data_IF_642399304239
#
_entry.id   IF_642399304239
#
_cell.length_a   1.000
_cell.length_b   1.000
_cell.length_c   1.000
_cell.angle_alpha   90.00
_cell.angle_beta   90.00
_cell.angle_gamma   90.00
#
_symmetry.space_group_name_H-M   'P 1'
#
loop_
_entity.id
_entity.type
_entity.pdbx_description
1 polymer ?
#
# COMPACT_ATOMS: atom_id res chain seq x y z
N UNK A 1 -8.98 -9.85 21.18
CA UNK A 1 -8.98 -8.59 21.58
C UNK A 1 -7.78 -7.84 20.25
N UNK A 2 -8.88 -6.72 19.77
CA UNK A 2 -8.24 -6.29 18.65
C UNK A 2 -7.47 -4.72 18.91
N UNK A 3 -5.92 -4.69 18.78
CA UNK A 3 -5.53 -3.41 19.62
C UNK A 3 -5.86 -2.04 18.26
N UNK A 4 -6.43 -1.32 18.90
CA UNK A 4 -6.44 0.31 18.00
C UNK A 4 -5.98 0.20 17.25
N UNK A 5 -4.53 0.64 17.62
CA UNK A 5 -3.13 0.90 17.21
C UNK A 5 -1.89 0.53 17.61
N UNK A 6 -1.14 0.18 17.18
CA UNK A 6 0.25 -0.79 17.48
C UNK A 6 1.31 -0.15 16.74
N UNK A 7 2.24 -0.21 17.40
CA UNK A 7 3.48 0.48 16.67
C UNK A 7 4.48 -0.44 15.83
N UNK A 8 4.68 -0.44 14.97
CA UNK A 8 5.72 -1.39 14.27
C UNK A 8 6.75 -0.62 13.71
N UNK A 9 7.95 -1.39 13.91
CA UNK A 9 9.35 -1.25 13.35
C UNK A 9 9.69 -2.39 12.01
N UNK A 10 8.82 -2.88 11.86
CA UNK A 10 8.96 -4.13 10.91
C UNK A 10 7.31 -4.35 9.86
N UNK A 11 8.00 -3.66 8.66
CA UNK A 11 6.75 -3.90 7.35
C UNK A 11 5.82 -5.49 7.62
N UNK A 12 6.68 -6.58 7.64
CA UNK A 12 6.00 -7.85 7.83
C UNK A 12 5.35 -8.04 8.72
N UNK A 13 5.58 -7.69 10.25
CA UNK A 13 5.23 -7.66 11.12
C UNK A 13 3.71 -6.66 11.02
N UNK A 14 3.55 -5.76 10.52
CA UNK A 14 1.97 -4.59 9.90
C UNK A 14 1.72 -5.92 8.87
N UNK A 15 2.04 -5.84 7.59
CA UNK A 15 1.58 -7.18 6.91
C UNK A 15 0.31 -8.67 7.27
N UNK A 16 0.92 -8.88 8.63
CA UNK A 16 -0.23 -9.51 9.38
C UNK A 16 -1.45 -9.18 9.98
N UNK A 17 -1.13 -7.62 10.26
CA UNK A 17 -2.56 -6.75 10.82
C UNK A 17 -3.64 -6.87 10.14
N UNK A 18 -3.05 -6.43 7.91
CA UNK A 18 -4.19 -6.85 7.60
C UNK A 18 -4.63 -8.23 6.99
N UNK A 19 -4.31 -9.69 8.30
CA UNK A 19 -4.84 -10.61 8.09
C UNK A 19 -4.77 -11.51 6.07
N UNK A 20 -5.84 -11.62 5.57
CA UNK A 20 -5.67 -12.70 4.19
C UNK A 20 -5.64 -11.88 3.28
N UNK A 21 -4.78 -10.47 3.64
CA UNK A 21 -4.63 -9.86 2.27
C UNK A 21 -3.27 -10.49 1.41
N UNK A 22 -3.76 -10.04 0.53
CA UNK A 22 -2.63 -11.04 -0.64
C UNK A 22 -1.30 -9.40 -1.18
N UNK A 23 -0.89 -9.13 -0.28
CA UNK A 23 0.10 -7.70 -0.68
C UNK A 23 1.40 -8.15 -0.01
N UNK A 24 2.01 -7.01 -0.52
CA UNK A 24 3.75 -6.58 0.26
C UNK A 24 3.56 -5.23 0.36
N UNK A 25 4.65 -5.17 1.52
CA UNK A 25 4.50 -3.77 1.48
C UNK A 25 6.40 -3.51 1.29
N UNK A 26 6.94 -2.74 0.90
CA UNK A 26 8.07 -2.40 0.55
C UNK A 26 8.72 -0.85 0.80
N UNK A 27 9.43 -0.98 1.58
CA UNK A 27 10.16 0.41 2.13
C UNK A 27 11.12 0.87 1.40
N UNK A 28 10.83 2.33 0.34
CA UNK A 28 11.48 2.85 -0.67
C UNK A 28 12.73 3.88 0.00
N UNK A 29 12.77 4.75 1.35
CA UNK A 29 13.19 5.25 1.82
C UNK A 29 14.26 4.53 3.20
N UNK A 30 14.95 5.52 2.83
CA UNK A 30 16.18 4.84 3.90
C UNK A 30 15.60 5.31 5.45
N UNK A 31 16.33 4.21 6.85
CA UNK A 31 16.27 4.65 7.59
C UNK A 31 15.45 3.54 8.43
N UNK A 32 15.41 3.55 9.99
CA UNK A 32 14.63 2.56 10.71
C UNK A 32 12.87 3.37 10.59
N UNK A 33 12.31 2.10 9.97
CA UNK A 33 10.59 2.02 10.20
C UNK A 33 9.95 2.49 11.90
N UNK A 34 8.84 3.55 11.48
CA UNK A 34 8.09 3.66 12.33
C UNK A 34 6.92 3.94 12.27
N UNK A 35 5.87 3.03 12.32
CA UNK A 35 4.66 2.75 11.54
C UNK A 35 3.87 2.19 12.44
N UNK A 36 2.60 3.35 12.84
CA UNK A 36 1.45 3.31 13.61
C UNK A 36 0.53 2.62 12.67
N UNK A 37 -0.47 1.63 12.88
CA UNK A 37 -1.50 0.81 12.18
C UNK A 37 -2.29 0.40 12.83
N UNK A 38 -4.13 0.52 12.53
CA UNK A 38 -4.98 0.56 13.14
C UNK A 38 -5.95 -0.52 12.46
N UNK A 39 -6.47 -1.61 12.87
CA UNK A 39 -7.91 -1.88 11.81
C UNK A 39 -8.50 -2.36 12.50
N UNK A 40 -10.11 -2.15 11.95
CA UNK A 40 -11.31 -2.40 12.49
C UNK A 40 -12.15 -3.36 11.18
N UNK A 41 -12.43 -5.01 11.93
CA UNK A 41 -13.13 -5.67 11.02
C UNK A 41 -14.51 -6.31 11.82
N UNK A 42 -15.21 -5.27 10.85
CA UNK A 42 -16.50 -5.26 10.85
C UNK A 42 -17.45 -6.70 10.45
N UNK A 43 -18.58 -6.84 9.80
CA UNK A 43 -19.35 -7.62 8.95
C UNK A 43 -19.33 -7.25 7.39
N UNK A 44 -19.35 -5.88 7.50
CA UNK A 44 -19.84 -5.22 6.10
C UNK A 44 -18.66 -4.15 5.79
N UNK A 45 -17.79 -3.81 6.45
CA UNK A 45 -16.94 -3.16 5.76
C UNK A 45 -15.76 -3.62 7.01
N UNK A 46 -14.49 -2.94 6.22
CA UNK A 46 -12.97 -3.33 7.25
C UNK A 46 -12.89 -2.26 7.13
N UNK A 47 -12.13 -1.59 7.92
CA UNK A 47 -10.81 -0.37 8.16
C UNK A 47 -9.57 -0.25 8.46
N UNK A 48 -8.98 0.19 7.51
CA UNK A 48 -7.69 0.71 8.12
C UNK A 48 -6.71 1.90 8.06
N UNK A 49 -6.05 1.91 8.46
CA UNK A 49 -5.47 3.01 9.15
C UNK A 49 -4.01 2.63 9.36
N UNK A 50 -2.79 3.72 8.54
CA UNK A 50 -1.64 3.34 8.52
C UNK A 50 -0.95 5.04 8.40
N UNK A 51 -0.17 4.78 9.37
CA UNK A 51 1.20 6.38 9.29
C UNK A 51 2.37 5.84 9.15
N UNK A 52 3.13 5.93 8.41
CA UNK A 52 5.11 5.51 8.45
C UNK A 52 5.64 7.11 8.45
N UNK A 53 6.81 7.04 9.16
CA UNK A 53 8.18 7.49 9.10
C UNK A 53 8.68 7.96 7.66
N UNK A 54 8.54 6.91 6.96
CA UNK A 54 9.19 6.35 5.49
C UNK A 54 8.34 5.96 4.46
N UNK A 55 8.63 6.41 3.67
CA UNK A 55 7.71 6.33 1.75
C UNK A 55 8.27 4.31 1.95
N UNK A 56 6.86 4.34 1.33
CA UNK A 56 6.23 2.94 2.04
C UNK A 56 5.68 2.59 0.57
N UNK A 57 5.75 1.71 -0.17
CA UNK A 57 4.76 1.37 -1.28
C UNK A 57 4.14 -0.36 -0.95
N UNK A 58 2.61 -0.26 -1.11
CA UNK A 58 2.00 -0.82 -0.75
C UNK A 58 1.48 -2.26 -2.24
N UNK A 59 1.91 -3.14 -2.37
CA UNK A 59 1.54 -3.84 -3.39
C UNK A 59 0.22 -5.11 -3.36
N UNK A 60 -0.88 -5.13 -3.79
CA UNK A 60 -1.84 -6.04 -3.43
C UNK A 60 -2.36 -6.99 -4.29
N UNK A 61 -2.49 -8.08 -4.71
CA UNK A 61 -3.53 -8.72 -5.68
C UNK A 61 -4.90 -8.27 -5.62
N UNK A 62 -5.59 -8.50 -6.93
CA UNK A 62 -6.92 -8.13 -6.82
C UNK A 62 -7.40 -9.86 -6.19
N UNK A 63 -8.78 -9.30 -5.83
CA UNK A 63 -9.76 -11.05 -5.08
C UNK A 63 -10.49 -10.85 -5.46
N UNK A 64 -11.19 -10.37 -6.94
CA UNK A 64 -12.47 -9.98 -7.56
C UNK A 64 -13.78 -9.73 -6.78
N UNK A 65 -13.35 -9.18 -5.37
CA UNK A 65 -14.38 -9.26 -4.86
C UNK A 65 -14.90 -7.66 -3.98
N UNK A 66 -13.36 -7.33 -3.57
CA UNK A 66 -12.85 -5.82 -2.59
C UNK A 66 -13.06 -5.32 -3.35
N UNK A 67 -13.98 -4.39 -2.96
CA UNK A 67 -13.51 -2.46 -3.46
C UNK A 67 -12.75 -1.69 -2.24
N UNK A 68 -11.69 -1.28 -2.17
CA UNK A 68 -10.89 -0.44 -1.76
C UNK A 68 -11.22 1.57 -1.78
N UNK A 69 -11.49 2.03 -0.88
CA UNK A 69 -12.22 3.53 -0.75
C UNK A 69 -11.13 4.09 0.11
N UNK A 70 -10.30 4.92 -0.29
CA UNK A 70 -9.45 5.85 0.03
C UNK A 70 -9.79 7.63 0.16
N UNK A 71 -10.41 8.28 1.30
CA UNK A 71 -10.46 9.56 1.22
C UNK A 71 -9.25 9.90 1.78
N UNK A 72 -8.82 11.36 0.35
CA UNK A 72 -7.39 11.94 0.54
C UNK A 72 -8.45 13.41 1.55
N UNK A 73 -7.45 13.81 2.63
CA UNK A 73 -6.95 14.96 3.35
C UNK A 73 -6.03 15.96 3.18
N UNK A 74 -5.98 17.24 2.87
CA UNK A 74 -5.20 17.61 3.00
C UNK A 74 -4.23 17.67 2.45
N UNK A 75 -3.25 18.56 2.36
CA UNK A 75 -1.98 18.69 1.80
C UNK A 75 -1.14 17.59 2.13
N UNK A 76 -1.07 16.09 1.62
CA UNK A 76 -0.70 15.13 1.82
C UNK A 76 0.09 15.25 1.07
N UNK A 77 1.64 15.33 1.18
CA UNK A 77 2.67 16.08 0.47
C UNK A 77 2.68 14.65 -0.88
N UNK A 78 2.44 15.22 -1.95
CA UNK A 78 2.24 14.46 -3.35
C UNK A 78 1.80 12.79 -2.80
N UNK A 79 0.89 12.65 -2.55
CA UNK A 79 0.32 11.19 -2.53
C UNK A 79 -0.31 10.87 -4.09
N UNK A 80 0.83 9.77 -4.46
CA UNK A 80 0.38 9.34 -5.81
C UNK A 80 -0.02 8.30 -5.90
N UNK A 81 -1.40 8.33 -6.56
CA UNK A 81 -1.83 6.88 -6.51
C UNK A 81 -2.12 6.12 -8.10
N UNK A 82 -1.24 5.28 -8.65
CA UNK A 82 -1.25 4.99 -10.19
C UNK A 82 -0.65 5.76 -10.75
N UNK A 83 -0.04 6.71 -10.79
CA UNK A 83 1.04 8.42 -10.82
C UNK A 83 0.20 9.36 -11.07
N UNK A 84 -0.91 9.52 -10.48
CA UNK A 84 -1.87 10.44 -10.50
C UNK A 84 -2.12 11.05 -9.33
N UNK A 85 -1.61 12.74 -9.11
CA UNK A 85 -1.57 13.10 -7.94
C UNK A 85 -3.25 13.68 -7.37
N UNK A 86 -3.81 13.37 -6.04
CA UNK A 86 -4.55 13.19 -5.68
C UNK A 86 -4.95 14.60 -4.97
N UNK A 87 -6.25 14.95 -5.14
CA UNK A 87 -6.37 16.52 -4.68
C UNK A 87 -7.35 15.92 -3.05
N UNK A 88 -6.42 17.23 -2.21
CA UNK A 88 -8.16 16.98 -0.98
C UNK A 88 -9.46 16.77 -1.35
N UNK A 89 -10.14 16.01 -0.32
CA UNK A 89 -11.44 16.35 -0.84
C UNK A 89 -12.13 15.08 -1.57
N UNK A 90 -11.17 14.48 -2.28
CA UNK A 90 -11.16 13.71 -3.24
C UNK A 90 -11.64 12.07 -2.63
N UNK A 91 -12.23 11.26 -2.69
CA UNK A 91 -12.15 9.41 -2.89
C UNK A 91 -11.85 8.69 -4.05
N UNK A 92 -10.53 7.98 -3.53
CA UNK A 92 -10.18 7.13 -4.68
C UNK A 92 -10.66 5.99 -4.48
N UNK A 93 -11.25 5.12 -5.38
CA UNK A 93 -11.99 4.02 -4.99
C UNK A 93 -10.32 3.14 -6.30
N UNK A 94 -10.65 2.19 -5.80
CA UNK A 94 -9.73 0.86 -6.69
C UNK A 94 -11.02 -0.38 -6.57
N UNK A 95 -11.65 -0.46 -7.75
CA UNK A 95 -12.60 -1.73 -8.40
C UNK A 95 -11.95 -3.18 -7.57
N UNK A 96 -12.76 -4.13 -7.55
CA UNK A 96 -11.80 -4.96 -7.24
C UNK A 96 -11.63 -6.51 -8.19
N UNK A 97 -11.21 -5.95 -9.29
CA UNK A 97 -10.86 -6.54 -10.33
C UNK A 97 -9.04 -5.85 -10.94
N UNK A 98 -8.75 -4.83 -9.97
CA UNK A 98 -7.40 -4.55 -10.29
C UNK A 98 -6.60 -4.41 -9.04
N UNK A 99 -5.57 -4.83 -9.20
CA UNK A 99 -4.12 -4.66 -8.44
C UNK A 99 -4.15 -3.27 -7.28
N UNK A 100 -3.52 -3.64 -6.39
CA UNK A 100 -3.75 -2.61 -5.43
C UNK A 100 -1.98 -2.05 -5.59
N UNK A 101 -1.65 -0.57 -6.04
CA UNK A 101 -0.07 -0.52 -5.96
C UNK A 101 -0.31 1.31 -5.64
N UNK A 102 0.21 1.52 -4.31
CA UNK A 102 0.37 3.01 -4.06
C UNK A 102 1.52 2.70 -3.48
N UNK A 103 1.77 4.28 -2.87
CA UNK A 103 3.06 4.77 -2.62
C UNK A 103 2.61 5.96 -1.56
N UNK A 104 3.22 5.75 -0.60
CA UNK A 104 2.90 6.54 1.04
C UNK A 104 3.75 7.17 1.11
N UNK A 105 4.04 8.25 0.68
CA UNK A 105 4.32 9.34 1.21
C UNK A 105 5.15 9.26 2.74
N UNK A 106 5.89 9.87 3.26
CA UNK A 106 6.60 9.91 4.50
C UNK A 106 5.15 11.00 5.55
N UNK A 107 5.09 9.95 6.81
CA UNK A 107 4.33 10.69 7.73
C UNK A 107 3.35 10.89 7.47
N UNK A 108 2.70 10.31 6.26
CA UNK A 108 1.41 10.47 5.34
C UNK A 108 0.28 9.93 6.15
N UNK A 109 -0.84 10.13 6.39
CA UNK A 109 -1.90 9.10 7.77
C UNK A 109 -2.85 8.73 6.48
N UNK A 110 -2.69 7.29 5.84
CA UNK A 110 -3.49 6.97 5.07
C UNK A 110 -4.60 6.09 5.66
N UNK A 111 -5.98 5.97 5.37
CA UNK A 111 -7.52 5.32 6.20
C UNK A 111 -7.52 4.64 4.59
N UNK A 112 -7.94 3.54 5.10
CA UNK A 112 -8.35 2.55 3.74
C UNK A 112 -9.80 2.18 3.87
N UNK A 113 -10.97 2.47 3.59
CA UNK A 113 -12.05 1.56 3.88
C UNK A 113 -12.16 0.11 2.74
N UNK A 114 -12.40 -0.92 2.86
CA UNK A 114 -12.49 -2.14 2.43
C UNK A 114 -14.09 -3.02 2.21
N UNK A 115 -14.70 -2.96 1.47
CA UNK A 115 -16.10 -3.41 1.43
C UNK A 115 -16.38 -4.02 0.11
N UNK A 116 -16.91 -5.41 -0.17
CA UNK A 116 -17.23 -5.97 -1.03
C UNK A 116 -17.97 -5.59 -1.93
N UNK A 117 -18.03 -5.67 -3.16
CA UNK A 117 -18.75 -4.80 -4.47
C UNK A 117 -20.51 -5.32 -4.41
N UNK A 118 -20.59 -6.20 -4.09
CA UNK A 118 -22.30 -6.92 -3.76
C UNK A 118 -22.63 -6.06 -2.57
N UNK A 119 -21.84 -5.83 -1.23
CA UNK A 119 -22.24 -4.90 -0.31
C UNK A 119 -22.65 -3.35 -0.52
N UNK A 120 -21.64 -2.79 -0.97
CA UNK A 120 -21.40 -1.63 -1.64
C UNK A 120 -22.29 -1.30 -2.41
N UNK A 121 -23.18 -2.02 -3.76
CA UNK A 121 -24.34 -1.19 -4.94
C UNK A 121 -25.27 -2.04 -3.72
N UNK A 122 -25.24 -3.11 -2.37
CA UNK A 122 -26.66 -3.22 -1.95
C UNK A 122 -26.97 -2.07 -0.66
N UNK A 123 -26.10 -1.40 -0.30
CA UNK A 123 -25.62 -0.56 1.27
C UNK A 123 -26.42 1.14 0.09
N UNK A 124 -25.79 1.09 -1.13
CA UNK A 124 -26.14 2.49 -2.09
C UNK A 124 -27.53 2.46 -3.09
N UNK A 125 -28.40 0.80 -3.06
CA UNK A 125 -29.37 0.51 -3.22
C UNK A 125 -30.55 1.15 -2.27
N UNK A 126 -30.47 0.39 -0.75
CA UNK A 126 -31.08 0.50 0.60
C UNK A 126 -30.89 2.22 0.56
N UNK A 127 -29.87 2.90 0.71
CA UNK A 127 -29.65 4.02 0.99
C UNK A 127 -30.36 5.27 -0.13
N UNK A 128 -30.08 5.20 -1.30
CA UNK A 128 -30.21 6.13 -2.14
C UNK A 128 -31.25 5.73 -3.10
N UNK A 129 -32.04 4.96 -2.79
CA UNK A 129 -33.17 3.93 -3.80
C UNK A 129 -32.92 3.62 -5.32
N UNK A 130 -31.32 4.03 -5.63
CA UNK A 130 -30.95 3.41 -7.25
C UNK A 130 -29.91 3.28 -7.16
N UNK A 131 -29.40 2.46 -8.06
CA UNK A 131 -28.18 1.61 -8.28
C UNK A 131 -27.18 2.69 -8.85
N UNK A 132 -25.74 2.32 -8.44
CA UNK A 132 -24.47 3.12 -8.82
C UNK A 132 -24.35 2.91 -10.25
N UNK A 133 -24.69 5.02 -10.32
CA UNK A 133 -24.56 4.84 -12.15
C UNK A 133 -23.53 4.35 -12.92
N UNK A 134 -22.21 4.71 -12.43
CA UNK A 134 -20.99 4.22 -13.12
C UNK A 134 -20.43 3.03 -12.42
N UNK A 135 -19.53 2.33 -13.61
CA UNK A 135 -18.71 0.86 -13.09
C UNK A 135 -17.77 0.85 -11.87
N UNK A 136 -17.85 -0.03 -11.24
CA UNK A 136 -16.47 -0.16 -10.01
C UNK A 136 -15.46 -0.84 -10.21
N UNK A 137 -15.27 -0.79 -11.86
CA UNK A 137 -14.21 -1.46 -12.08
C UNK A 137 -13.54 -0.59 -12.76
N UNK A 138 -11.64 -0.61 -12.15
CA UNK A 138 -10.57 0.15 -12.60
C UNK A 138 -10.52 1.03 -10.86
N UNK A 139 -9.51 1.86 -11.82
CA UNK A 139 -9.66 3.09 -10.76
C UNK A 139 -10.54 4.35 -10.92
N UNK A 140 -10.87 5.49 -9.45
CA UNK A 140 -11.40 6.17 -9.65
C UNK A 140 -11.45 7.51 -8.97
N UNK A 141 -11.82 8.54 -9.25
CA UNK A 141 -11.54 9.89 -8.33
C UNK A 141 -12.66 9.76 -8.32
N UNK A 142 -13.91 9.94 -6.90
CA UNK A 142 -14.82 10.44 -6.81
C UNK A 142 -14.45 11.99 -6.03
N UNK A 143 -15.39 12.80 -6.87
CA UNK A 143 -15.53 14.33 -6.06
C UNK A 143 -16.63 13.98 -5.51
N UNK A 144 -16.30 14.03 -3.83
CA UNK A 144 -17.55 14.05 -2.97
C UNK A 144 -17.63 15.63 -2.36
N UNK A 145 -18.68 16.09 -1.99
CA UNK A 145 -19.31 17.46 -1.12
C UNK A 145 -17.46 17.68 0.11
N UNK A 146 -17.16 19.06 0.08
CA UNK A 146 -16.23 19.19 0.68
C UNK A 146 -16.60 18.62 2.70
N UNK A 147 -17.50 18.95 2.90
CA UNK A 147 -17.83 18.00 4.54
C UNK A 147 -18.00 16.68 3.86
N UNK A 148 -18.38 16.33 3.04
CA UNK A 148 -18.14 14.79 3.17
C UNK A 148 -16.88 13.91 3.63
N UNK A 149 -15.61 14.01 3.26
CA UNK A 149 -14.54 13.65 3.27
C UNK A 149 -14.04 13.53 4.75
N UNK A 150 -14.45 14.95 5.38
CA UNK A 150 -13.47 14.90 6.77
C UNK A 150 -14.76 14.07 7.47
N UNK A 151 -16.12 14.16 7.10
CA UNK A 151 -17.07 13.16 7.83
C UNK A 151 -17.10 11.48 8.40
N UNK A 152 -16.62 11.31 7.29
CA UNK A 152 -16.71 9.71 6.34
C UNK A 152 -15.04 9.25 7.39
N UNK A 153 -13.66 10.42 7.55
CA UNK A 153 -12.74 10.14 8.02
C UNK A 153 -13.34 10.32 9.90
N UNK A 154 -13.85 10.77 10.17
CA UNK A 154 -14.16 11.31 11.56
C UNK A 154 -15.12 9.43 11.65
N UNK A 155 -16.01 9.39 11.05
CA UNK A 155 -16.81 7.88 11.03
C UNK A 155 -15.82 6.50 11.09
N UNK A 156 -14.61 6.34 10.26
CA UNK A 156 -13.95 5.71 10.26
C UNK A 156 -13.19 5.70 11.20
N UNK A 157 -12.69 6.77 11.91
CA UNK A 157 -12.48 6.99 13.22
C UNK A 157 -12.99 6.18 14.49
N UNK A 158 -13.86 6.61 14.60
CA UNK A 158 -14.84 5.82 15.40
C UNK A 158 -15.32 4.33 15.09
N UNK A 159 -15.20 4.50 14.37
CA UNK A 159 -15.03 2.22 14.01
C UNK A 159 -14.25 1.91 13.94
N UNK A 160 -13.30 2.67 14.25
CA UNK A 160 -12.29 2.06 14.95
C UNK A 160 -12.02 2.11 16.34
N UNK A 161 -11.89 3.18 16.63
CA UNK A 161 -12.42 3.41 18.17
C UNK A 161 -13.52 2.12 18.93
N UNK A 162 -14.73 1.99 18.06
CA UNK A 162 -15.44 1.23 18.63
C UNK A 162 -15.18 -0.14 18.63
N UNK A 163 -14.30 -0.85 18.04
CA UNK A 163 -14.13 -1.88 17.27
C UNK A 163 -13.43 -2.50 18.38
N UNK A 164 -12.37 -1.90 19.45
CA UNK A 164 -12.19 -2.58 20.64
C UNK A 164 -12.98 -2.72 21.90
N UNK A 165 -14.23 -1.97 22.10
CA UNK A 165 -14.76 -2.01 23.23
C UNK A 165 -16.17 -2.62 23.45
N UNK A 166 -17.07 -2.51 22.27
CA UNK A 166 -18.34 -3.80 22.36
C UNK A 166 -18.58 -3.99 20.85
N UNK A 167 -19.66 -5.45 20.78
CA UNK A 167 -19.60 -5.46 19.53
C UNK A 167 -20.92 -4.70 18.76
N UNK A 168 -21.47 -4.00 20.17
CA UNK A 168 -23.04 -3.27 19.37
C UNK A 168 -22.79 -1.54 19.23
N UNK A 169 -21.45 -1.39 19.63
CA UNK A 169 -20.92 -0.35 19.26
C UNK A 169 -20.18 -0.57 18.44
N UNK A 170 -19.15 -1.60 18.08
CA UNK A 170 -19.05 -0.93 16.75
C UNK A 170 -19.53 -1.54 15.41
N UNK A 171 -20.75 -2.23 15.42
CA UNK A 171 -21.65 -2.33 14.53
C UNK A 171 -22.22 -0.97 14.06
N UNK A 172 -22.75 -0.27 14.95
CA UNK A 172 -23.50 1.16 15.35
C UNK A 172 -22.47 1.73 14.38
N UNK A 173 -20.95 2.00 15.04
CA UNK A 173 -20.07 3.10 13.89
C UNK A 173 -19.99 2.23 12.64
N UNK A 174 -19.77 1.08 12.61
CA UNK A 174 -19.54 0.47 11.23
C UNK A 174 -21.15 1.07 10.07
N UNK A 175 -21.79 0.81 10.44
CA UNK A 175 -23.17 1.08 10.02
C UNK A 175 -22.99 3.43 9.59
N UNK A 176 -23.00 3.53 10.38
CA UNK A 176 -22.49 5.32 10.07
C UNK A 176 -21.56 5.54 9.42
N UNK A 177 -20.18 4.08 9.12
CA UNK A 177 -18.80 4.86 8.44
C UNK A 177 -19.26 4.17 6.92
N UNK A 178 -20.45 3.57 6.58
CA UNK A 178 -20.84 2.40 5.46
C UNK A 178 -21.95 3.56 4.63
N UNK A 179 -22.17 4.48 5.77
CA UNK A 179 -23.80 5.37 4.91
C UNK A 179 -23.15 6.57 4.84
N UNK A 180 -22.36 7.17 5.87
CA UNK A 180 -20.98 8.44 4.87
C UNK A 180 -20.05 8.10 3.63
N UNK A 181 -19.20 6.88 3.69
CA UNK A 181 -19.25 5.92 2.47
C UNK A 181 -20.04 6.25 1.08
N UNK A 182 -21.23 5.52 1.29
CA UNK A 182 -22.03 6.10 0.27
C UNK A 182 -22.55 6.95 0.05
N UNK A 183 -22.73 7.78 0.62
CA UNK A 183 -22.96 9.27 0.48
C UNK A 183 -22.20 10.26 -0.52
N UNK A 184 -20.79 9.69 -0.10
CA UNK A 184 -19.41 9.79 -1.01
C UNK A 184 -19.47 9.78 -2.54
N UNK A 185 -20.00 8.26 -2.39
CA UNK A 185 -20.36 7.91 -3.94
C UNK A 185 -21.30 8.86 -4.75
N UNK A 186 -22.60 8.83 -3.90
CA UNK A 186 -23.58 9.19 -4.63
C UNK A 186 -23.67 10.81 -4.84
N UNK A 187 -22.30 11.58 -4.64
CA UNK A 187 -22.32 13.14 -4.33
C UNK A 187 -21.85 13.46 -5.87
N UNK A 188 -21.07 12.53 -6.55
CA UNK A 188 -19.80 13.04 -7.42
C UNK A 188 -20.03 12.09 -8.75
N UNK A 189 -19.53 12.56 -9.77
CA UNK A 189 -19.16 12.07 -11.16
C UNK A 189 -18.16 10.98 -10.51
N UNK A 190 -17.85 10.06 -10.97
CA UNK A 190 -16.82 9.36 -11.28
C UNK A 190 -16.06 9.26 -12.28
N UNK A 191 -14.60 10.16 -12.05
CA UNK A 191 -13.60 10.20 -13.22
C UNK A 191 -12.84 9.08 -13.13
N UNK A 192 -12.82 7.93 -14.56
CA UNK A 192 -12.18 7.03 -14.74
C UNK A 192 -10.69 7.38 -14.73
N UNK A 193 -9.93 6.86 -14.23
CA UNK A 193 -8.49 7.19 -14.64
C UNK A 193 -7.82 6.31 -15.62
N UNK A 194 -7.74 6.76 -16.66
CA UNK A 194 -7.18 5.81 -17.99
C UNK A 194 -5.66 5.63 -17.27
N UNK A 195 -5.08 4.39 -17.35
CA UNK A 195 -3.71 3.74 -17.45
C UNK A 195 -2.81 4.64 -17.65
N UNK A 196 -1.62 5.73 -17.09
CA UNK A 196 -0.31 6.25 -17.30
C UNK A 196 0.07 5.92 -18.60
N UNK A 197 0.00 6.51 -19.33
CA UNK A 197 0.62 5.75 -20.84
C UNK A 197 2.43 5.19 -20.25
N UNK A 198 2.85 5.51 -18.97
CA UNK A 198 3.99 5.24 -18.30
C UNK A 198 4.07 4.24 -17.63
N UNK A 199 2.34 4.11 -16.92
CA UNK A 199 2.06 3.18 -15.97
C UNK A 199 2.25 1.10 -16.75
N UNK A 200 2.03 1.39 -18.18
CA UNK A 200 2.41 -0.05 -18.83
C UNK A 200 3.96 -0.14 -18.77
N UNK A 201 5.07 0.51 -19.16
CA UNK A 201 6.31 0.94 -18.59
C UNK A 201 6.85 0.47 -17.62
N UNK A 202 6.45 0.99 -16.63
CA UNK A 202 6.51 0.52 -15.24
C UNK A 202 6.32 -0.68 -14.40
N UNK A 203 5.36 -1.31 -15.17
CA UNK A 203 4.50 -2.51 -14.82
C UNK A 203 5.74 -3.47 -15.47
N UNK A 204 5.66 -3.35 -16.86
CA UNK A 204 6.91 -4.63 -17.89
C UNK A 204 8.48 -4.03 -16.92
N UNK A 205 8.77 -2.75 -16.58
CA UNK A 205 10.04 -3.00 -16.07
C UNK A 205 10.18 -3.28 -14.43
N UNK A 206 8.86 -3.33 -14.00
CA UNK A 206 9.03 -4.00 -12.44
C UNK A 206 9.14 -5.47 -12.59
N UNK A 207 8.13 -6.02 -13.71
CA UNK A 207 8.51 -7.57 -13.76
C UNK A 207 9.56 -8.52 -14.28
N UNK A 208 10.23 -7.14 -15.07
CA UNK A 208 11.70 -7.82 -15.51
C UNK A 208 12.11 -7.99 -14.13
N UNK A 209 12.52 -6.57 -12.82
CA UNK A 209 13.28 -6.53 -12.14
C UNK A 209 13.02 -7.70 -10.92
N UNK A 210 11.70 -7.86 -10.43
CA UNK A 210 11.25 -9.45 -9.89
C UNK A 210 11.67 -10.35 -10.17
N UNK A 211 11.80 -10.80 -12.00
CA UNK A 211 12.56 -11.93 -12.19
C UNK A 211 13.86 -11.99 -12.56
N UNK A 212 14.57 -10.88 -11.68
CA UNK A 212 16.18 -10.76 -11.67
C UNK A 212 16.65 -10.18 -10.42
N UNK A 213 15.67 -10.67 -9.68
CA UNK A 213 16.22 -10.75 -7.84
C UNK A 213 17.63 -11.40 -7.58
N UNK A 214 18.03 -12.03 -7.96
CA UNK A 214 18.95 -13.10 -7.76
C UNK A 214 20.40 -12.15 -8.30
N UNK A 215 20.72 -10.95 -9.12
CA UNK A 215 21.88 -10.54 -9.40
C UNK A 215 21.74 -8.83 -9.76
N UNK A 216 22.32 -8.25 -9.48
CA UNK A 216 22.46 -7.00 -10.09
C UNK A 216 22.20 -6.70 -11.57
N UNK A 217 21.07 -5.65 -12.22
CA UNK A 217 21.20 -5.24 -13.29
C UNK A 217 21.09 -3.77 -13.99
N UNK A 218 21.88 -3.59 -15.10
CA UNK A 218 21.88 -2.20 -15.21
C UNK A 218 21.04 -1.78 -15.80
N UNK A 219 21.17 -0.04 -16.12
CA UNK A 219 20.17 0.67 -16.63
C UNK A 219 19.94 -0.27 -17.93
N UNK A 220 21.03 -0.33 -18.71
CA UNK A 220 20.96 -0.91 -20.35
C UNK A 220 19.78 -2.48 -20.52
N UNK A 221 20.13 -3.50 -19.87
CA UNK A 221 19.55 -4.07 -19.57
C UNK A 221 17.82 -3.89 -19.09
N UNK A 222 17.56 -3.09 -18.55
CA UNK A 222 16.05 -2.97 -17.85
C UNK A 222 15.42 -2.17 -19.60
N UNK A 223 15.99 -1.01 -19.58
CA UNK A 223 15.79 -0.48 -21.50
C UNK A 223 15.33 -1.33 -22.76
N UNK A 224 15.99 -2.11 -22.20
CA UNK A 224 16.60 -3.13 -23.57
C UNK A 224 14.58 -4.25 -23.17
N UNK A 225 14.85 -4.57 -21.57
CA UNK A 225 13.77 -5.67 -21.57
C UNK A 225 12.19 -4.53 -21.72
N UNK A 226 12.54 -3.52 -21.66
CA UNK A 226 10.82 -2.32 -21.51
C UNK A 226 10.89 -1.98 -23.08
N UNK A 227 11.93 -1.72 -23.69
CA UNK A 227 11.53 -1.01 -25.19
C UNK A 227 11.58 0.54 -25.10
N UNK A 228 12.33 0.88 -24.34
CA UNK A 228 12.06 2.00 -24.02
C UNK A 228 13.58 2.81 -23.32
N UNK A 229 13.97 4.05 -23.58
CA UNK A 229 15.22 4.54 -23.49
C UNK A 229 15.55 5.16 -21.98
N UNK A 230 16.53 5.24 -21.75
CA UNK A 230 17.75 5.86 -20.52
C UNK A 230 16.34 6.49 -19.29
N UNK A 231 16.22 7.88 -20.12
CA UNK A 231 15.54 9.18 -19.67
C UNK A 231 14.66 8.82 -19.69
N UNK A 232 13.42 8.10 -20.01
CA UNK A 232 11.70 7.94 -19.93
C UNK A 232 11.87 7.17 -18.65
N UNK A 233 13.11 6.12 -19.08
CA UNK A 233 12.70 4.94 -18.11
C UNK A 233 13.02 5.56 -16.21
N UNK A 234 13.73 5.84 -16.17
CA UNK A 234 14.05 6.98 -15.19
C UNK A 234 13.23 8.16 -14.46
N UNK A 235 12.84 9.00 -15.50
CA UNK A 235 11.90 9.72 -15.38
C UNK A 235 10.38 8.76 -14.78
N UNK A 236 10.33 8.09 -15.40
CA UNK A 236 9.12 7.04 -14.62
C UNK A 236 9.19 6.61 -13.49
N UNK A 237 10.06 6.19 -13.17
CA UNK A 237 10.74 5.46 -12.05
C UNK A 237 11.09 7.09 -10.89
N UNK A 238 11.18 8.03 -11.10
CA UNK A 238 11.67 9.27 -10.41
C UNK A 238 10.03 9.70 -9.99
N UNK A 239 9.41 9.57 -10.94
CA UNK A 239 7.89 10.72 -10.66
C UNK A 239 7.30 9.45 -9.75
N UNK A 240 7.07 7.72 -10.05
CA UNK A 240 6.83 6.67 -9.31
C UNK A 240 7.15 6.43 -7.94
N UNK A 241 8.33 6.61 -8.17
CA UNK A 241 9.32 5.79 -7.02
C UNK A 241 9.91 6.46 -5.82
N UNK A 242 10.30 7.70 -6.45
CA UNK A 242 11.42 9.33 -6.02
C UNK A 242 12.72 8.55 -6.04
N UNK A 243 12.88 7.14 -6.60
CA UNK A 243 13.92 6.82 -7.18
C UNK A 243 14.40 6.26 -8.86
N UNK A 244 15.57 6.06 -8.98
CA UNK A 244 15.47 5.49 -10.15
C UNK A 244 15.78 4.07 -10.32
N UNK A 245 15.81 3.47 -11.23
CA UNK A 245 15.34 1.72 -11.74
C UNK A 245 16.45 1.23 -11.00
N UNK A 246 17.10 1.43 -11.30
CA UNK A 246 18.26 0.48 -10.71
C UNK A 246 18.42 0.71 -9.18
N UNK A 247 18.64 1.89 -8.60
CA UNK A 247 18.42 2.08 -7.04
C UNK A 247 17.39 1.29 -6.68
N UNK A 248 15.90 1.36 -7.28
CA UNK A 248 14.88 0.19 -7.38
C UNK A 248 14.92 -0.69 -6.86
N UNK A 249 15.59 -1.53 -7.73
CA UNK A 249 16.56 -3.05 -7.91
C UNK A 249 17.06 -3.47 -6.56
N UNK A 250 18.26 -2.26 -6.59
CA UNK A 250 18.77 -2.62 -5.41
C UNK A 250 17.78 -2.91 -4.06
N UNK A 251 16.92 -2.23 -3.73
CA UNK A 251 15.94 -1.74 -2.84
C UNK A 251 15.56 -3.07 -2.51
N UNK A 252 14.81 -3.67 -4.04
CA UNK A 252 14.00 -5.42 -4.08
C UNK A 252 15.08 -6.33 -3.45
N UNK A 253 16.13 -6.23 -3.67
CA UNK A 253 17.20 -7.18 -3.66
C UNK A 253 17.65 -7.20 -1.82
N UNK A 254 17.19 -6.12 -1.31
CA UNK A 254 17.46 -5.71 0.28
C UNK A 254 16.18 -6.42 0.81
N UNK A 255 15.56 -6.23 0.58
CA UNK A 255 14.53 -6.80 0.87
C UNK A 255 13.97 -8.29 0.92
N UNK A 256 14.73 -8.67 -0.23
CA UNK A 256 14.48 -9.81 -0.64
C UNK A 256 15.37 -11.13 0.32
N UNK A 257 16.93 -10.31 0.59
CA UNK A 257 17.64 -10.83 1.64
C UNK A 257 17.16 -10.62 3.02
N UNK A 258 16.64 -9.76 3.82
CA UNK A 258 15.70 -8.78 4.85
C UNK A 258 14.34 -10.28 4.99
N UNK A 259 14.09 -10.71 4.10
CA UNK A 259 12.94 -11.61 3.45
C UNK A 259 13.16 -13.03 4.19
N UNK A 260 14.33 -13.37 3.13
CA UNK A 260 15.02 -14.67 3.78
C UNK A 260 15.88 -14.49 5.21
N UNK A 261 16.29 -14.03 5.89
CA UNK A 261 16.72 -13.61 7.04
C UNK A 261 15.62 -14.14 7.88
N UNK A 262 14.78 -13.51 7.69
CA UNK A 262 13.58 -13.60 8.83
C UNK A 262 13.30 -15.10 8.84
N UNK A 263 13.21 -15.28 7.29
CA UNK A 263 12.00 -16.81 6.95
C UNK A 263 13.08 -17.84 7.65
N UNK A 264 14.71 -17.80 8.18
CA UNK A 264 15.24 -18.61 7.93
C UNK A 264 15.76 -19.68 7.47
N UNK A 265 15.11 -19.29 5.54
CA UNK A 265 15.54 -20.51 4.78
C UNK A 265 17.09 -19.83 4.42
N UNK A 266 17.88 -19.07 4.77
CA UNK A 266 19.17 -18.96 5.31
C UNK A 266 20.17 -19.17 6.25
N UNK A 267 21.61 -19.96 6.53
CA UNK A 267 21.80 -20.04 7.55
C UNK A 267 22.77 -19.17 8.21
N UNK A 268 23.38 -17.75 7.07
CA UNK A 268 23.86 -17.05 7.56
C UNK A 268 23.41 -15.52 6.57
N UNK A 269 24.11 -14.82 7.00
CA UNK A 269 23.72 -13.37 6.16
C UNK A 269 24.76 -13.27 5.14
N UNK A 270 26.01 -14.11 4.68
CA UNK A 270 26.45 -14.26 3.33
C UNK A 270 25.96 -14.76 2.90
N UNK A 271 25.12 -16.22 3.03
CA UNK A 271 24.52 -16.85 2.18
C UNK A 271 23.08 -15.92 1.25
N UNK A 272 22.33 -15.56 2.64
CA UNK A 272 21.55 -14.72 2.21
C UNK A 272 21.77 -13.37 1.29
N UNK A 273 22.81 -12.80 1.38
CA UNK A 273 23.40 -11.65 0.55
C UNK A 273 23.99 -12.18 -0.74
N UNK A 274 24.39 -13.37 -0.91
CA UNK A 274 24.64 -13.82 -1.97
C UNK A 274 24.24 -14.35 -2.84
N UNK A 275 23.03 -15.23 -2.77
CA UNK A 275 21.91 -15.67 -3.30
C UNK A 275 21.15 -14.39 -3.98
N UNK A 276 20.91 -13.31 -3.45
CA UNK A 276 20.35 -11.91 -3.67
C UNK A 276 21.80 -11.05 -4.70
N UNK A 277 22.97 -11.95 -5.01
CA UNK A 277 23.86 -11.11 -5.83
C UNK A 277 24.65 -10.16 -5.25
N UNK A 278 24.82 -9.81 -3.92
CA UNK A 278 25.51 -9.20 -2.99
C UNK A 278 26.96 -9.54 -2.83
N UNK A 279 28.25 -9.40 -3.44
CA UNK A 279 29.06 -9.79 -3.87
C UNK A 279 30.22 -9.56 -2.02
N UNK A 280 30.04 -8.16 -2.57
CA UNK A 280 30.68 -7.22 -1.21
C UNK A 280 30.19 -6.84 -0.08
N UNK A 281 30.10 -8.19 1.03
CA UNK A 281 29.44 -8.32 1.93
C UNK A 281 29.84 -6.80 2.84
N UNK A 282 30.93 -6.12 3.03
CA UNK A 282 31.23 -5.11 4.33
C UNK A 282 30.43 -3.82 3.61
N UNK A 283 30.06 -3.68 1.96
CA UNK A 283 28.66 -2.40 1.64
C UNK A 283 27.76 -2.34 1.95
N UNK A 284 27.33 -4.14 1.51
CA UNK A 284 26.05 -4.89 1.75
C UNK A 284 25.37 -3.91 3.53
N UNK A 285 26.14 -4.38 4.18
CA UNK A 285 25.94 -4.79 5.51
C UNK A 285 26.31 -3.04 6.02
N UNK A 286 26.68 -2.05 5.50
CA UNK A 286 26.61 -0.93 5.44
C UNK A 286 24.99 -0.73 4.88
N UNK A 287 25.14 -0.53 3.63
CA UNK A 287 24.33 -0.33 3.11
C UNK A 287 22.67 -0.86 3.38
N UNK A 288 22.40 -2.05 4.11
CA UNK A 288 21.55 -2.63 4.55
C UNK A 288 20.91 -1.91 5.59
N UNK A 289 22.69 -1.22 6.81
CA UNK A 289 22.09 -0.61 8.09
C UNK A 289 21.51 0.71 7.80
N UNK A 290 21.33 1.23 6.28
CA UNK A 290 21.11 2.56 6.42
C UNK A 290 19.93 2.59 6.00
N UNK A 291 19.61 1.46 5.26
CA UNK A 291 18.39 1.16 4.75
C UNK A 291 17.48 1.03 5.62
N UNK A 292 17.58 -0.24 6.71
CA UNK A 292 16.71 -1.04 7.12
C UNK A 292 16.75 -0.15 9.07
N UNK A 293 17.68 0.57 8.90
CA UNK A 293 18.42 1.22 10.84
C UNK A 293 18.51 0.01 11.58
N UNK A 294 18.82 -1.30 10.89
CA UNK A 294 19.62 -2.81 11.79
C UNK A 294 20.21 -3.11 11.16
N UNK A 295 21.49 -4.02 11.34
CA UNK A 295 22.15 -5.13 10.58
C UNK A 295 21.86 -6.12 10.63
N UNK A 296 22.04 -6.77 9.30
CA UNK A 296 21.54 -7.60 8.59
C UNK A 296 21.76 -9.26 9.78
N UNK A 297 22.96 -9.01 10.48
CA UNK A 297 22.97 -9.90 11.87
C UNK A 297 22.03 -9.97 12.94
N UNK A 298 21.41 -8.80 13.38
CA UNK A 298 20.27 -8.94 13.95
C UNK A 298 18.69 -8.98 13.18
N UNK A 299 18.80 -8.69 12.30
CA UNK A 299 17.59 -9.71 11.28
C UNK A 299 17.75 -10.90 11.28
N UNK A 300 18.96 -11.70 11.31
CA UNK A 300 19.04 -12.73 11.70
C UNK A 300 18.60 -13.56 12.93
N UNK A 301 19.36 -12.89 13.86
CA UNK A 301 18.96 -12.94 15.56
C UNK A 301 17.58 -12.70 15.84
N UNK A 302 16.73 -11.91 15.53
CA UNK A 302 15.25 -11.48 16.33
C UNK A 302 14.59 -13.08 15.78
N UNK A 303 13.94 -13.09 16.94
CA UNK A 303 13.10 -14.24 16.89
C UNK A 303 11.94 -13.91 15.85
N UNK A 304 11.76 -14.76 15.20
CA UNK A 304 10.12 -14.56 14.91
C UNK A 304 8.95 -13.92 15.78
N UNK A 305 8.48 -13.21 15.67
CA UNK A 305 7.23 -12.87 16.77
C UNK A 305 6.73 -13.67 16.23
N UNK A 306 6.04 -14.21 17.57
CA UNK A 306 5.38 -15.44 17.40
C UNK A 306 3.73 -15.45 16.66
N UNK A 307 3.96 -17.00 16.69
CA UNK A 307 2.64 -17.59 15.35
C UNK A 307 1.60 -17.02 16.65
#
# INVERSE_FOLDING_TARGET
>A
MTRHRELFHDLDAMTRLFGRWNGSLLQLSRGQLAAEAGVAQGTKLRCFQVQANQHVRTLGGADGTTCTLIPVTGPLGECYWQQRRVAAGEVILRGCDIPYDASIEPDAKVTALLVSEHRLREAHRSLMGREIAHSLSGWHSLRAAPIRVPRLLARAGEFLAASASTAVGAAVCEDACLRELVACIADGPAEIWPLASRAALVKTALEFLHSTLNRPVSSLEICQAVRANDRTLRLAFQERFDVGPVAYQRILRMHAVRKALKSRKTRSVREAAMIFGFTRLGSFAAEYRIHFGEQPSETLGSRPSGG
#
